data_IF_378658139044
#
_entry.id   IF_378658139044
#
_cell.length_a   1.000
_cell.length_b   1.000
_cell.length_c   1.000
_cell.angle_alpha   90.00
_cell.angle_beta   90.00
_cell.angle_gamma   90.00
#
_symmetry.space_group_name_H-M   'P 1'
#
loop_
_entity.id
_entity.type
_entity.pdbx_description
1 polymer ?
#
# COMPACT_ATOMS: atom_id res chain seq x y z
N UNK A 1 -10.37 4.42 56.38
CA UNK A 1 -10.25 4.54 55.34
C UNK A 1 -8.98 5.63 55.12
N UNK A 2 -8.12 5.39 54.27
CA UNK A 2 -6.85 6.26 53.71
C UNK A 2 -7.42 7.53 52.59
N UNK A 3 -7.81 9.02 52.89
CA UNK A 3 -8.27 9.36 52.46
C UNK A 3 -6.62 9.72 50.85
N UNK A 4 -7.32 9.30 50.05
CA UNK A 4 -7.02 9.14 48.97
C UNK A 4 -6.45 10.46 48.18
N UNK A 5 -5.41 11.28 48.10
CA UNK A 5 -4.86 12.58 47.21
C UNK A 5 -4.96 12.32 45.96
N UNK A 6 -5.66 13.57 45.31
CA UNK A 6 -5.66 14.27 44.08
C UNK A 6 -4.56 14.03 43.23
N UNK A 7 -3.25 14.19 44.05
CA UNK A 7 -1.67 14.23 43.49
C UNK A 7 -1.37 13.47 42.98
N UNK A 8 -1.35 13.44 41.38
CA UNK A 8 -0.39 12.02 40.87
C UNK A 8 0.69 11.84 41.28
N UNK A 9 1.19 10.65 41.26
CA UNK A 9 2.65 9.90 41.56
C UNK A 9 3.46 10.26 40.09
N UNK A 10 4.72 11.37 40.88
CA UNK A 10 5.33 11.53 39.77
C UNK A 10 6.02 10.56 38.30
N UNK A 11 5.69 9.46 38.92
CA UNK A 11 6.54 8.04 38.00
C UNK A 11 5.29 8.13 37.50
N UNK A 12 3.88 7.75 37.86
CA UNK A 12 2.91 7.57 37.28
C UNK A 12 2.64 9.24 35.84
N UNK A 13 2.82 9.78 36.28
CA UNK A 13 3.05 11.31 35.22
C UNK A 13 3.75 11.23 34.32
N UNK A 14 4.88 10.46 34.71
CA UNK A 14 6.17 10.26 33.56
C UNK A 14 5.90 9.10 32.59
N UNK A 15 5.10 8.34 33.06
CA UNK A 15 4.91 6.96 32.17
C UNK A 15 3.78 7.41 31.62
N UNK A 16 2.89 8.31 32.14
CA UNK A 16 1.91 8.51 31.16
C UNK A 16 2.05 9.69 30.28
N UNK A 17 3.15 10.83 30.16
CA UNK A 17 3.69 11.37 29.17
C UNK A 17 4.16 10.47 28.39
N UNK A 18 5.16 9.59 29.03
CA UNK A 18 6.02 8.30 27.76
C UNK A 18 5.31 7.95 26.83
N UNK A 19 3.98 7.23 27.28
CA UNK A 19 3.23 6.19 26.56
C UNK A 19 2.17 7.08 25.51
N UNK A 20 2.21 8.40 25.90
CA UNK A 20 1.31 9.06 25.06
C UNK A 20 1.84 9.99 23.93
N UNK A 21 3.49 9.84 24.43
CA UNK A 21 4.60 10.64 23.16
C UNK A 21 3.84 12.30 23.89
N UNK A 22 3.61 12.24 24.19
CA UNK A 22 3.47 14.04 24.71
C UNK A 22 1.99 14.56 23.72
N UNK A 23 0.96 13.61 23.11
CA UNK A 23 -0.13 14.22 22.57
C UNK A 23 -1.18 13.76 23.19
N UNK A 24 -2.54 14.58 22.71
CA UNK A 24 -3.90 13.82 23.51
C UNK A 24 -4.15 12.97 22.70
N UNK A 25 -4.57 12.20 23.82
CA UNK A 25 -5.14 10.49 23.51
C UNK A 25 -6.61 10.42 23.20
N UNK A 26 -7.27 11.72 23.06
CA UNK A 26 -8.71 11.79 22.76
C UNK A 26 -8.88 11.35 21.25
N UNK A 27 -9.49 10.55 20.79
CA UNK A 27 -9.71 10.04 19.43
C UNK A 27 -9.99 11.32 18.16
N UNK A 28 -9.18 11.46 17.07
CA UNK A 28 -8.88 12.20 16.02
C UNK A 28 -8.92 13.59 16.85
N UNK A 29 -7.85 13.36 18.05
CA UNK A 29 -7.04 14.98 18.43
C UNK A 29 -5.79 15.38 18.13
N UNK A 30 -4.94 14.26 18.74
CA UNK A 30 -3.73 14.05 18.49
C UNK A 30 -2.94 15.24 19.01
N UNK A 31 -3.18 16.28 19.92
CA UNK A 31 -2.80 17.39 19.64
C UNK A 31 -1.26 17.48 20.24
N UNK A 32 -0.08 18.02 19.95
CA UNK A 32 1.02 18.36 20.91
C UNK A 32 0.86 18.66 22.42
N UNK A 33 1.27 18.72 23.27
CA UNK A 33 0.32 18.88 24.49
C UNK A 33 1.90 20.18 25.23
N UNK A 34 2.73 19.63 24.93
CA UNK A 34 3.87 20.30 25.30
C UNK A 34 4.38 21.65 25.06
N UNK A 35 3.74 22.41 24.15
CA UNK A 35 3.49 23.50 23.66
C UNK A 35 2.79 23.98 22.75
N UNK A 36 2.38 25.28 22.95
CA UNK A 36 1.37 26.24 22.14
C UNK A 36 1.11 26.22 21.04
N UNK A 37 0.00 25.58 20.27
CA UNK A 37 -0.52 25.36 18.95
C UNK A 37 0.13 27.13 18.14
N UNK A 38 -0.25 27.42 18.74
CA UNK A 38 -0.42 29.28 17.90
C UNK A 38 0.70 29.64 17.79
N UNK A 39 1.61 29.63 18.94
CA UNK A 39 2.88 30.65 19.10
C UNK A 39 4.17 29.62 19.03
N UNK A 40 3.84 28.40 19.14
CA UNK A 40 4.78 27.14 19.10
C UNK A 40 5.95 27.84 20.88
N UNK A 41 5.66 28.09 21.53
CA UNK A 41 6.40 28.66 23.08
C UNK A 41 6.29 27.34 23.47
N UNK A 42 6.95 27.03 24.54
CA UNK A 42 6.74 25.76 25.74
C UNK A 42 5.95 26.26 26.65
N UNK A 43 5.11 25.19 26.49
CA UNK A 43 3.73 25.83 27.89
C UNK A 43 3.21 24.32 28.06
N UNK A 44 3.17 23.43 28.79
CA UNK A 44 2.18 22.83 29.44
C UNK A 44 0.69 22.70 29.72
N UNK A 45 0.28 22.25 28.24
CA UNK A 45 -1.30 22.18 27.79
C UNK A 45 -2.07 21.12 28.76
N UNK A 46 -0.97 19.72 28.70
CA UNK A 46 -1.93 19.03 29.04
C UNK A 46 -2.56 18.32 30.07
N UNK A 47 -4.25 17.60 31.21
CA UNK A 47 -4.87 17.38 31.87
C UNK A 47 -4.27 16.09 31.98
N UNK A 48 -4.47 15.58 33.27
CA UNK A 48 -4.39 14.10 33.71
C UNK A 48 -5.76 13.68 33.77
N UNK A 49 -6.54 13.57 33.00
CA UNK A 49 -8.12 12.93 33.34
C UNK A 49 -7.98 11.63 33.37
N UNK A 50 -9.42 11.30 34.21
CA UNK A 50 -9.25 10.02 35.52
C UNK A 50 -10.61 9.57 33.89
N UNK A 51 -10.50 8.70 33.56
CA UNK A 51 -11.33 8.07 33.27
C UNK A 51 -12.58 6.93 34.36
N UNK A 52 -12.59 6.69 35.57
CA UNK A 52 -13.20 6.60 36.66
C UNK A 52 -13.02 7.55 37.25
N UNK A 53 -13.55 8.62 37.69
CA UNK A 53 -13.67 9.71 38.08
C UNK A 53 -13.03 9.71 39.24
N UNK A 54 -12.12 10.53 39.93
CA UNK A 54 -11.46 11.17 41.27
C UNK A 54 -12.89 11.13 42.25
N UNK A 55 -14.25 11.72 41.61
CA UNK A 55 -15.19 11.79 42.66
C UNK A 55 -16.19 10.95 42.48
N UNK A 56 -16.81 10.33 43.75
CA UNK A 56 -17.57 9.23 43.57
C UNK A 56 -18.89 9.90 42.62
N UNK A 57 -19.62 11.07 42.68
CA UNK A 57 -20.18 11.78 42.04
C UNK A 57 -19.97 12.97 40.35
N UNK A 58 -18.59 12.08 40.56
CA UNK A 58 -18.21 12.68 38.87
C UNK A 58 -18.52 12.11 37.92
N UNK A 59 -18.06 13.03 36.50
CA UNK A 59 -18.72 11.74 35.64
C UNK A 59 -17.97 10.12 35.58
N UNK A 60 -18.87 8.79 35.66
CA UNK A 60 -18.59 7.64 35.40
C UNK A 60 -18.24 7.01 37.23
N UNK A 61 -18.40 8.01 37.81
CA UNK A 61 -17.83 8.16 39.63
C UNK A 61 -16.59 6.61 39.91
N UNK A 62 -16.44 6.44 40.64
CA UNK A 62 -15.17 5.70 41.39
C UNK A 62 -14.86 4.44 40.39
N UNK A 63 -16.79 3.96 39.76
CA UNK A 63 -16.78 2.56 38.98
C UNK A 63 -16.08 1.46 40.01
N UNK A 64 -15.54 1.12 39.35
CA UNK A 64 -14.58 -0.77 40.05
C UNK A 64 -13.35 -0.35 41.30
N UNK A 65 -13.18 1.14 41.14
CA UNK A 65 -12.34 1.61 41.91
C UNK A 65 -13.31 1.98 44.14
N UNK A 66 -14.09 1.56 43.59
CA UNK A 66 -15.04 2.14 44.53
C UNK A 66 -14.52 1.38 46.31
N UNK A 67 -14.14 0.35 45.88
CA UNK A 67 -13.74 -0.49 46.91
C UNK A 67 -12.09 -0.64 47.24
N UNK A 68 -11.22 0.47 46.20
CA UNK A 68 -9.63 0.34 45.92
C UNK A 68 -9.24 1.84 45.27
N UNK A 69 -9.36 2.78 46.10
CA UNK A 69 -9.64 4.19 46.12
C UNK A 69 -7.67 4.51 45.54
N UNK A 70 -6.86 3.83 46.48
CA UNK A 70 -5.65 3.80 46.18
C UNK A 70 -5.17 3.81 44.39
N UNK A 71 -5.80 2.71 43.85
CA UNK A 71 -5.73 2.86 41.91
C UNK A 71 -6.34 3.84 41.10
N UNK A 72 -7.49 4.83 41.69
CA UNK A 72 -7.86 6.41 41.13
C UNK A 72 -6.65 6.60 40.15
N UNK A 73 -5.55 7.04 41.18
CA UNK A 73 -4.69 7.30 40.36
C UNK A 73 -3.43 6.36 39.59
N UNK A 74 -4.04 5.18 39.07
CA UNK A 74 -3.20 4.25 38.62
C UNK A 74 -3.22 4.66 37.02
N UNK A 75 -1.95 4.55 36.05
CA UNK A 75 -1.52 4.90 34.87
C UNK A 75 -2.79 4.12 33.73
N UNK A 76 -3.76 2.84 34.15
CA UNK A 76 -4.25 2.55 34.07
C UNK A 76 -5.97 2.70 33.99
N UNK A 77 -5.84 4.21 34.53
CA UNK A 77 -7.62 4.83 34.87
C UNK A 77 -6.57 6.43 34.50
N UNK A 78 -5.77 6.47 33.81
CA UNK A 78 -5.31 8.17 33.59
C UNK A 78 -5.37 8.13 31.88
N UNK A 79 -5.76 9.18 31.63
CA UNK A 79 -5.33 9.58 30.10
C UNK A 79 -4.75 10.94 29.93
N UNK A 80 -4.11 11.23 28.80
CA UNK A 80 -3.32 12.64 28.50
C UNK A 80 -4.19 13.27 27.64
N UNK A 81 -4.63 14.03 27.87
CA UNK A 81 -5.73 15.07 27.19
C UNK A 81 -5.54 16.62 27.03
N UNK A 82 -5.43 17.11 25.95
CA UNK A 82 -5.83 19.03 26.33
C UNK A 82 -6.86 19.42 27.05
N UNK A 83 -6.82 20.40 27.21
CA UNK A 83 -8.20 21.22 27.91
C UNK A 83 -9.71 20.89 27.63
N UNK A 84 -9.74 21.09 26.09
CA UNK A 84 -10.63 20.38 25.78
C UNK A 84 -11.52 19.53 25.15
N UNK A 85 -10.58 18.63 25.61
CA UNK A 85 -10.99 17.32 25.21
C UNK A 85 -11.48 16.83 26.70
N UNK A 86 -10.71 17.18 27.77
CA UNK A 86 -10.55 16.65 28.98
C UNK A 86 -12.37 17.52 29.26
N UNK A 87 -12.49 18.60 29.34
CA UNK A 87 -14.01 19.24 29.60
C UNK A 87 -14.99 18.55 28.90
N UNK A 88 -14.47 18.12 27.46
CA UNK A 88 -15.73 17.50 26.96
C UNK A 88 -16.02 16.36 27.14
N UNK A 89 -15.20 15.62 27.63
CA UNK A 89 -15.84 14.37 28.23
C UNK A 89 -16.21 14.27 30.01
N UNK A 90 -15.88 15.18 30.47
CA UNK A 90 -15.99 15.53 31.96
C UNK A 90 -17.14 16.17 32.11
N UNK A 91 -17.85 16.49 30.92
CA UNK A 91 -18.92 17.25 31.07
C UNK A 91 -20.66 16.59 30.87
N UNK A 92 -19.97 15.66 30.25
CA UNK A 92 -20.94 13.80 30.21
C UNK A 92 -21.00 13.37 31.67
N UNK A 93 -21.83 14.26 32.69
CA UNK A 93 -21.93 13.57 34.00
C UNK A 93 -22.79 11.89 33.81
N UNK A 94 -23.50 11.56 33.27
CA UNK A 94 -24.12 10.21 32.80
C UNK A 94 -23.01 9.28 32.12
N UNK A 95 -22.08 9.48 31.46
CA UNK A 95 -20.93 8.93 31.39
C UNK A 95 -21.56 7.89 29.47
N UNK A 96 -22.60 8.13 29.20
CA UNK A 96 -23.54 7.88 28.15
C UNK A 96 -22.41 7.74 27.10
N UNK A 97 -22.18 8.84 26.69
CA UNK A 97 -21.43 9.29 25.33
C UNK A 97 -20.10 9.08 25.38
N UNK A 98 -19.18 8.94 26.54
CA UNK A 98 -17.76 8.65 26.99
C UNK A 98 -18.13 7.93 27.69
N UNK A 99 -18.28 6.30 27.40
CA UNK A 99 -18.37 5.71 28.36
C UNK A 99 -16.63 4.96 28.80
N UNK A 100 -16.36 4.49 29.79
CA UNK A 100 -15.36 3.73 30.12
C UNK A 100 -14.58 3.03 28.98
N UNK A 101 -15.18 1.68 28.37
CA UNK A 101 -14.92 1.26 27.70
C UNK A 101 -14.09 1.93 26.28
N UNK A 102 -14.93 3.05 25.92
CA UNK A 102 -14.91 3.61 24.56
C UNK A 102 -13.66 4.72 25.07
N UNK A 103 -13.11 5.04 26.49
CA UNK A 103 -12.00 6.01 26.50
C UNK A 103 -10.78 4.95 27.23
N UNK A 104 -11.29 3.56 27.44
CA UNK A 104 -10.25 2.62 27.60
C UNK A 104 -9.52 2.32 26.28
N UNK A 105 -10.53 1.89 25.32
CA UNK A 105 -10.19 1.92 23.77
C UNK A 105 -9.29 2.78 23.26
N UNK A 106 -9.78 4.10 23.64
CA UNK A 106 -9.28 5.37 22.66
C UNK A 106 -7.55 5.12 23.80
N UNK A 107 -7.77 5.02 24.89
CA UNK A 107 -6.00 5.12 24.75
C UNK A 107 -5.24 4.26 24.75
N UNK A 108 -5.70 2.59 24.58
CA UNK A 108 -5.31 1.64 24.11
C UNK A 108 -4.10 1.81 22.77
N UNK A 109 -5.48 2.37 21.89
CA UNK A 109 -5.13 2.62 20.66
C UNK A 109 -3.97 3.31 19.95
N UNK A 110 -4.36 4.76 21.06
CA UNK A 110 -3.09 5.38 21.46
C UNK A 110 -2.07 5.20 21.37
N UNK A 111 -2.04 4.81 22.67
CA UNK A 111 -0.66 4.18 23.25
C UNK A 111 -0.10 3.10 22.17
N UNK A 112 -0.68 1.82 21.54
CA UNK A 112 -0.09 1.24 21.28
C UNK A 112 0.92 1.58 19.75
N UNK A 113 -0.18 3.05 19.04
CA UNK A 113 0.12 3.77 18.14
C UNK A 113 1.80 4.29 18.22
N UNK A 114 1.57 4.39 19.28
CA UNK A 114 2.93 5.18 20.07
C UNK A 114 4.25 4.64 20.17
N UNK A 115 3.88 3.17 20.72
CA UNK A 115 4.65 2.20 21.07
C UNK A 115 5.58 1.12 20.14
N UNK A 116 4.30 0.89 19.01
CA UNK A 116 4.69 0.86 17.51
C UNK A 116 5.51 2.08 16.93
N UNK A 117 5.10 2.92 16.97
CA UNK A 117 5.87 3.80 15.63
C UNK A 117 7.69 3.93 17.08
N UNK A 118 7.71 3.84 17.99
CA UNK A 118 8.64 4.47 18.72
C UNK A 118 9.57 3.24 19.00
N UNK A 119 9.35 1.85 18.63
CA UNK A 119 9.33 0.33 19.02
C UNK A 119 10.49 -0.14 17.78
N UNK A 120 10.47 1.15 16.72
CA UNK A 120 10.79 0.30 15.18
C UNK A 120 12.29 0.32 15.13
N UNK A 121 12.66 -0.81 14.84
CA UNK A 121 14.24 -0.62 14.57
C UNK A 121 14.37 -0.01 13.60
N UNK A 122 15.86 0.60 13.25
CA UNK A 122 16.28 1.26 12.04
C UNK A 122 16.46 0.59 10.73
N UNK A 123 15.96 -0.83 10.84
CA UNK A 123 15.68 -1.58 9.70
C UNK A 123 14.07 -1.52 8.77
N UNK A 124 13.36 -1.42 9.61
CA UNK A 124 11.83 -0.73 8.92
C UNK A 124 11.49 0.40 7.96
N UNK A 125 12.76 1.28 8.14
CA UNK A 125 12.92 1.78 6.70
C UNK A 125 12.23 2.10 5.53
N UNK A 126 11.16 2.43 4.56
CA UNK A 126 11.00 2.19 3.61
C UNK A 126 10.93 3.81 2.93
N UNK A 127 11.29 3.65 1.85
CA UNK A 127 11.37 4.82 1.12
C UNK A 127 10.17 4.59 -0.19
N UNK A 128 8.94 5.25 -0.52
CA UNK A 128 7.68 5.21 -0.93
C UNK A 128 7.51 5.54 -2.07
N UNK A 129 7.27 5.10 -3.61
CA UNK A 129 7.46 5.53 -4.57
C UNK A 129 6.02 5.49 -5.09
N UNK A 130 5.31 6.62 -5.92
CA UNK A 130 4.04 6.51 -6.34
C UNK A 130 3.89 6.89 -8.26
N UNK A 131 3.30 5.90 -8.79
CA UNK A 131 2.93 6.24 -9.99
C UNK A 131 1.51 5.99 -10.79
N UNK A 132 1.47 7.22 -11.01
CA UNK A 132 -0.18 7.09 -11.94
C UNK A 132 -0.07 7.93 -13.38
N UNK A 133 -0.57 7.29 -13.86
CA UNK A 133 -1.17 7.38 -15.32
C UNK A 133 -2.65 7.38 -15.37
N UNK A 134 -2.98 8.22 -16.44
CA UNK A 134 -4.55 8.62 -16.83
C UNK A 134 -4.71 6.84 -17.65
N UNK A 135 -5.83 6.19 -17.29
CA UNK A 135 -6.42 5.08 -18.11
C UNK A 135 -7.51 5.73 -19.32
N UNK A 136 -7.67 5.78 -20.40
CA UNK A 136 -8.37 6.72 -21.28
C UNK A 136 -8.92 7.75 -20.55
N UNK A 137 -10.15 8.27 -20.28
CA UNK A 137 -10.46 9.39 -19.85
C UNK A 137 -10.43 9.92 -18.14
N UNK A 138 -10.20 8.63 -17.41
CA UNK A 138 -9.84 8.47 -16.21
C UNK A 138 -8.63 9.27 -15.55
N UNK A 139 -9.08 10.13 -14.70
CA UNK A 139 -7.71 10.69 -13.82
C UNK A 139 -6.88 9.75 -13.17
N UNK A 140 -6.55 9.47 -12.64
CA UNK A 140 -5.86 8.99 -11.64
C UNK A 140 -5.25 9.90 -10.40
N UNK A 141 -5.52 9.54 -8.98
CA UNK A 141 -4.99 10.02 -8.01
C UNK A 141 -4.79 8.80 -7.19
N UNK A 142 -3.31 8.97 -6.76
CA UNK A 142 -3.25 8.52 -5.44
C UNK A 142 -2.83 9.11 -4.42
N UNK A 143 -3.20 9.38 -3.25
CA UNK A 143 -3.52 9.85 -1.57
C UNK A 143 -2.31 9.69 -0.86
N UNK A 144 -1.58 10.74 -0.90
CA UNK A 144 -0.31 10.88 -0.16
C UNK A 144 -0.14 10.32 1.42
N UNK A 145 -1.42 10.23 2.00
CA UNK A 145 -1.67 9.46 2.76
C UNK A 145 -2.35 8.34 3.60
N UNK A 146 -2.80 7.83 2.09
CA UNK A 146 -3.02 6.70 2.17
C UNK A 146 -2.16 5.76 2.04
N UNK A 147 -1.17 5.94 1.36
CA UNK A 147 -0.08 5.40 1.21
C UNK A 147 0.74 5.34 2.29
N UNK A 148 1.03 6.32 2.91
CA UNK A 148 1.86 6.43 4.20
C UNK A 148 1.27 5.45 5.34
N UNK A 149 -0.89 5.43 5.20
CA UNK A 149 -1.07 4.84 6.41
C UNK A 149 -1.12 3.44 6.07
N UNK A 150 -0.77 3.21 4.77
CA UNK A 150 -0.88 1.63 3.97
C UNK A 150 0.45 0.79 4.27
N UNK A 151 1.49 1.48 4.60
CA UNK A 151 2.82 0.88 5.18
C UNK A 151 3.34 0.70 6.19
N UNK A 152 2.27 1.48 7.24
CA UNK A 152 2.39 1.51 8.73
C UNK A 152 1.67 0.11 9.10
N UNK A 153 1.85 -0.40 9.80
CA UNK A 153 2.38 -0.37 11.12
C UNK A 153 4.63 -1.04 10.49
N UNK A 154 4.53 -1.99 9.46
CA UNK A 154 5.13 -2.58 8.81
C UNK A 154 6.43 -2.27 8.35
N UNK A 155 6.54 -1.06 8.35
CA UNK A 155 7.51 0.31 7.62
C UNK A 155 7.59 1.46 8.20
N UNK A 156 8.08 2.21 8.10
CA UNK A 156 8.08 3.57 8.27
C UNK A 156 8.62 4.62 7.33
N UNK A 157 7.73 5.57 6.83
CA UNK A 157 8.60 6.49 5.60
C UNK A 157 9.62 7.39 6.03
N UNK A 158 10.68 6.64 5.53
CA UNK A 158 11.77 7.80 5.09
C UNK A 158 11.63 9.26 5.30
N UNK A 159 10.80 9.62 4.37
CA UNK A 159 10.27 11.06 3.50
C UNK A 159 8.49 11.00 4.09
N UNK A 160 8.26 11.93 4.68
CA UNK A 160 6.95 13.04 4.88
C UNK A 160 6.04 12.76 3.92
N UNK A 161 6.67 12.84 2.53
CA UNK A 161 6.39 12.88 0.78
C UNK A 161 6.66 11.73 -0.01
N UNK A 162 5.57 11.13 -0.41
CA UNK A 162 6.45 9.88 -1.48
C UNK A 162 6.85 10.44 -2.67
N UNK A 163 7.94 9.56 -3.28
CA UNK A 163 8.78 9.72 -4.84
C UNK A 163 7.34 9.72 -5.65
N UNK A 164 6.84 10.49 -6.30
CA UNK A 164 5.96 10.76 -7.83
C UNK A 164 6.86 10.75 -8.87
N UNK A 165 6.99 9.85 -9.41
CA UNK A 165 7.35 9.33 -11.31
C UNK A 165 6.52 9.88 -12.17
N UNK A 166 5.22 9.97 -11.53
CA UNK A 166 4.07 10.78 -12.04
C UNK A 166 4.80 11.41 -13.41
N UNK A 167 3.78 11.91 -14.70
CA UNK A 167 3.60 12.82 -15.74
C UNK A 167 2.32 13.35 -15.24
N UNK A 168 2.17 14.90 -15.08
CA UNK A 168 0.97 15.61 -15.37
C UNK A 168 0.54 15.72 -17.17
N UNK A 169 -0.08 14.81 -17.93
CA UNK A 169 -0.25 14.94 -19.31
C UNK A 169 -2.20 14.89 -19.73
N UNK A 170 -2.78 14.81 -20.36
CA UNK A 170 -3.75 14.97 -21.13
C UNK A 170 -4.08 14.59 -21.97
N UNK A 171 -2.95 14.20 -22.89
CA UNK A 171 -3.44 12.68 -24.22
C UNK A 171 -3.78 11.45 -23.86
N UNK A 172 -4.41 10.47 -24.81
CA UNK A 172 -4.90 9.53 -24.88
C UNK A 172 -4.06 8.24 -24.93
N UNK A 173 -4.49 7.26 -24.44
CA UNK A 173 -3.31 5.69 -24.04
C UNK A 173 -3.38 5.05 -26.18
N UNK A 174 -5.01 5.33 -26.70
CA UNK A 174 -4.64 4.69 -27.63
C UNK A 174 -3.74 5.64 -28.59
N UNK A 175 -2.76 6.38 -28.28
CA UNK A 175 -1.55 7.54 -29.74
C UNK A 175 -0.48 6.63 -29.39
N UNK A 176 0.63 6.45 -30.13
CA UNK A 176 2.04 6.45 -29.95
C UNK A 176 2.69 7.18 -29.10
N UNK A 177 2.17 8.80 -29.01
CA UNK A 177 2.75 9.78 -28.96
C UNK A 177 2.68 9.76 -27.06
N UNK A 178 1.38 9.12 -26.75
CA UNK A 178 0.94 9.04 -25.37
C UNK A 178 1.91 7.87 -25.02
N UNK A 179 2.27 6.68 -25.86
CA UNK A 179 3.27 5.31 -24.80
C UNK A 179 4.73 6.25 -24.90
N UNK A 180 4.99 7.02 -25.45
CA UNK A 180 6.23 7.35 -25.88
C UNK A 180 6.97 8.45 -24.95
N UNK A 181 5.82 9.26 -24.76
CA UNK A 181 5.68 10.64 -23.71
C UNK A 181 5.71 9.78 -22.31
N UNK A 182 5.21 9.05 -22.30
CA UNK A 182 4.64 8.53 -20.88
C UNK A 182 6.36 7.50 -20.59
N UNK A 183 6.72 6.53 -21.11
CA UNK A 183 7.72 5.82 -21.04
C UNK A 183 9.33 6.89 -20.72
N UNK A 184 9.56 7.76 -21.81
CA UNK A 184 10.62 8.66 -21.16
C UNK A 184 10.65 9.47 -20.40
N UNK A 185 9.49 9.53 -20.01
CA UNK A 185 8.83 10.53 -18.39
C UNK A 185 9.27 10.03 -17.45
N UNK A 186 8.87 8.26 -17.10
CA UNK A 186 8.91 7.60 -16.25
C UNK A 186 10.39 7.11 -16.57
N UNK A 187 10.81 6.83 -17.75
CA UNK A 187 12.52 6.75 -17.39
C UNK A 187 13.72 7.73 -16.79
N UNK A 188 13.29 9.00 -17.24
CA UNK A 188 14.31 9.94 -16.12
C UNK A 188 13.67 10.13 -15.24
N UNK A 189 12.37 10.28 -14.71
CA UNK A 189 11.79 10.42 -13.47
C UNK A 189 12.76 8.81 -12.64
N UNK A 190 12.56 8.04 -13.12
CA UNK A 190 13.64 6.89 -12.23
C UNK A 190 15.10 7.17 -12.13
N UNK A 191 15.72 7.45 -12.91
CA UNK A 191 17.05 7.75 -12.91
C UNK A 191 17.22 9.28 -12.19
N UNK A 192 16.59 9.81 -11.83
CA UNK A 192 16.64 11.39 -11.48
C UNK A 192 16.39 11.30 -10.01
N UNK A 193 15.43 10.33 -9.73
CA UNK A 193 14.90 10.68 -8.07
C UNK A 193 15.05 8.83 -7.41
N UNK A 194 14.83 7.73 -8.55
CA UNK A 194 15.12 6.77 -7.49
C UNK A 194 16.89 5.87 -7.69
N UNK A 195 17.51 6.75 -8.71
CA UNK A 195 18.98 6.43 -8.74
C UNK A 195 19.64 6.62 -7.60
N UNK A 196 19.77 7.75 -7.39
CA UNK A 196 20.30 8.35 -6.04
C UNK A 196 20.22 7.78 -4.51
N UNK A 197 18.57 7.30 -4.39
CA UNK A 197 18.12 6.40 -3.60
C UNK A 197 18.79 4.97 -3.38
N UNK A 198 19.55 4.53 -4.87
CA UNK A 198 19.68 3.23 -4.43
C UNK A 198 21.33 2.97 -4.67
N UNK A 199 21.84 4.30 -4.24
CA UNK A 199 23.25 4.90 -3.89
C UNK A 199 23.28 4.92 -1.86
N UNK A 200 21.99 4.75 -1.41
CA UNK A 200 21.84 5.49 -0.34
C UNK A 200 21.99 4.21 0.65
N UNK A 201 22.94 3.57 1.40
CA UNK A 201 22.77 2.64 2.05
C UNK A 201 21.68 2.86 3.34
N UNK A 202 21.30 3.86 3.58
CA UNK A 202 20.25 4.24 4.26
C UNK A 202 18.81 3.57 4.13
N UNK A 203 18.35 3.22 2.93
CA UNK A 203 17.85 2.90 2.12
C UNK A 203 17.66 1.76 1.68
N UNK A 204 16.77 0.35 2.30
CA UNK A 204 17.01 -0.69 2.06
C UNK A 204 16.06 -0.90 1.69
N UNK A 205 14.64 -0.60 1.66
CA UNK A 205 13.53 -0.98 1.19
C UNK A 205 12.56 -0.16 0.43
N UNK A 206 11.88 -0.45 -1.15
CA UNK A 206 11.21 0.29 -1.09
C UNK A 206 9.52 0.04 -1.13
N UNK A 207 8.55 1.14 -1.18
CA UNK A 207 6.85 0.56 -1.28
C UNK A 207 6.36 1.45 -2.21
N UNK A 208 5.92 0.58 -3.09
CA UNK A 208 5.70 1.09 -4.09
C UNK A 208 4.10 0.88 -4.46
N UNK A 209 3.55 1.88 -4.97
CA UNK A 209 2.03 2.11 -4.99
C UNK A 209 1.88 3.04 -7.09
N UNK A 210 0.88 2.03 -7.90
CA UNK A 210 0.78 2.62 -8.82
C UNK A 210 -0.66 2.09 -9.26
N UNK A 211 -1.00 3.19 -9.78
CA UNK A 211 -2.43 3.02 -10.88
C UNK A 211 -2.07 3.72 -12.24
N UNK A 212 -1.70 2.90 -13.52
CA UNK A 212 -1.54 3.44 -14.97
C UNK A 212 -1.67 2.22 -15.56
N UNK A 213 -2.23 2.10 -16.91
CA UNK A 213 -2.74 1.50 -17.97
C UNK A 213 -1.12 0.28 -17.86
N UNK A 214 -1.84 -1.02 -17.80
CA UNK A 214 -0.73 -1.88 -17.66
C UNK A 214 0.45 -2.11 -18.24
N UNK A 215 1.00 -1.81 -19.48
CA UNK A 215 2.17 -1.63 -19.77
C UNK A 215 2.99 -1.14 -19.87
N UNK A 216 2.96 0.56 -18.85
CA UNK A 216 3.70 1.50 -17.47
C UNK A 216 3.53 1.14 -16.32
N UNK A 217 2.95 -0.03 -16.00
CA UNK A 217 3.50 -0.65 -14.47
C UNK A 217 4.42 -2.17 -15.15
N UNK A 218 4.07 -2.16 -15.70
CA UNK A 218 5.43 -3.17 -16.73
C UNK A 218 6.81 -2.75 -17.17
N UNK A 219 6.60 -1.46 -17.28
CA UNK A 219 7.50 -0.64 -17.65
C UNK A 219 8.68 -0.52 -16.04
N UNK A 220 7.59 0.42 -15.24
CA UNK A 220 8.07 0.69 -14.07
C UNK A 220 8.66 -0.66 -13.26
N UNK A 221 7.74 -1.53 -13.58
CA UNK A 221 8.39 -2.93 -12.56
C UNK A 221 9.69 -3.42 -13.29
N UNK A 222 9.76 -3.27 -14.65
CA UNK A 222 11.50 -3.64 -14.98
C UNK A 222 12.58 -2.65 -15.23
N UNK A 223 11.85 -1.47 -15.08
CA UNK A 223 13.30 -0.46 -14.61
C UNK A 223 13.61 -0.75 -13.07
N UNK A 224 12.83 -1.21 -12.29
CA UNK A 224 13.00 -1.54 -10.94
C UNK A 224 14.13 -2.87 -10.79
N UNK A 225 13.38 -4.18 -11.47
CA UNK A 225 14.11 -5.42 -11.38
C UNK A 225 13.49 -6.16 -9.74
N UNK A 226 14.80 -7.04 -9.59
CA UNK A 226 14.11 -7.65 -8.56
C UNK A 226 15.59 -7.05 -7.41
N UNK A 227 16.40 -6.39 -8.23
CA UNK A 227 17.65 -5.79 -7.28
C UNK A 227 17.17 -5.33 -6.09
N UNK A 228 16.01 -4.42 -6.40
CA UNK A 228 15.64 -3.91 -4.75
C UNK A 228 14.33 -4.93 -3.92
N UNK A 229 15.11 -4.86 -2.79
CA UNK A 229 13.92 -5.36 -1.29
C UNK A 229 12.74 -3.97 -1.84
N UNK A 230 12.01 -4.77 -2.86
CA UNK A 230 10.79 -3.74 -2.19
C UNK A 230 9.45 -4.32 -2.36
N UNK A 231 7.99 -3.61 -1.60
CA UNK A 231 7.00 -4.30 -1.17
C UNK A 231 6.36 -3.12 -2.17
N UNK A 232 5.45 -4.04 -3.34
CA UNK A 232 4.20 -3.53 -4.59
C UNK A 232 2.75 -3.53 -3.52
N UNK A 233 2.42 -2.86 -3.68
CA UNK A 233 0.99 -2.44 -3.00
C UNK A 233 -0.31 -2.90 -4.29
N UNK A 234 -1.55 -3.15 -3.80
CA UNK A 234 -2.55 -3.18 -4.23
C UNK A 234 -3.75 -2.09 -4.02
N UNK A 235 -4.43 -1.59 -5.00
CA UNK A 235 -5.75 -0.51 -4.53
C UNK A 235 -6.43 -2.01 -4.49
N UNK A 236 -7.22 -1.96 -3.21
CA UNK A 236 -8.65 -2.61 -2.90
C UNK A 236 -9.84 -2.27 -3.30
N UNK A 237 -10.61 -2.34 -3.49
CA UNK A 237 -11.94 -1.38 -4.19
C UNK A 237 -12.91 -1.53 -3.34
N UNK A 238 -13.09 -2.60 -2.80
CA UNK A 238 -14.43 -2.89 -1.97
C UNK A 238 -14.10 -3.57 -0.57
N UNK A 239 -14.72 -3.23 0.68
CA UNK A 239 -15.92 -2.54 0.78
C UNK A 239 -15.60 -0.84 0.64
N UNK A 240 -14.62 -0.06 0.45
CA UNK A 240 -13.94 0.79 0.36
C UNK A 240 -12.25 0.91 -0.07
N UNK A 241 -12.57 2.05 -1.06
CA UNK A 241 -10.89 2.53 -1.47
C UNK A 241 -9.66 2.23 -0.14
N UNK A 242 -8.92 1.20 -0.58
CA UNK A 242 -7.49 1.17 0.58
C UNK A 242 -6.21 0.03 -0.55
N UNK A 243 -5.52 0.71 0.19
CA UNK A 243 -4.06 -0.10 -0.01
C UNK A 243 -3.46 -0.75 0.54
N UNK A 244 -3.59 -1.22 2.05
CA UNK A 244 -3.99 -2.02 3.33
C UNK A 244 -3.76 -3.08 2.91
N UNK A 245 -3.07 -3.88 2.91
CA UNK A 245 -3.12 -5.34 2.71
C UNK A 245 -4.00 -5.85 3.87
N UNK A 246 -4.66 -7.14 3.19
CA UNK A 246 -5.54 -7.99 4.16
C UNK A 246 -5.14 -9.58 4.60
N UNK A 247 -5.07 -9.45 5.81
CA UNK A 247 -5.13 -11.17 5.90
C UNK A 247 -6.25 -11.73 5.32
N UNK A 248 -5.62 -12.36 4.18
CA UNK A 248 -6.33 -13.50 3.42
C UNK A 248 -5.21 -14.47 3.26
N UNK A 249 -5.38 -15.65 3.33
CA UNK A 249 -4.87 -16.95 3.21
C UNK A 249 -5.24 -17.79 1.96
N UNK A 250 -6.22 -16.99 1.68
CA UNK A 250 -7.46 -17.92 0.45
C UNK A 250 -6.80 -18.23 -1.03
N UNK A 251 -5.98 -19.89 -1.02
CA UNK A 251 -5.40 -20.30 -2.38
C UNK A 251 -6.52 -19.86 -3.32
N UNK A 252 -6.12 -18.90 -3.96
CA UNK A 252 -6.98 -18.43 -5.39
C UNK A 252 -6.54 -19.58 -6.71
N UNK A 253 -5.67 -20.45 -6.23
CA UNK A 253 -5.80 -21.52 -7.04
C UNK A 253 -5.02 -21.31 -8.38
N UNK A 254 -4.36 -20.89 -8.42
CA UNK A 254 -4.12 -20.33 -10.01
C UNK A 254 -3.04 -21.02 -10.78
N UNK A 255 -3.59 -21.47 -11.84
CA UNK A 255 -3.46 -22.62 -12.53
C UNK A 255 -2.63 -21.98 -14.51
N UNK A 256 -1.86 -22.91 -14.72
CA UNK A 256 -0.81 -22.60 -16.03
C UNK A 256 -2.12 -23.41 -17.14
N UNK A 257 -2.61 -23.00 -18.24
CA UNK A 257 -2.71 -23.75 -19.28
C UNK A 257 -1.92 -24.27 -20.50
N UNK A 258 -1.12 -24.90 -20.48
CA UNK A 258 -0.63 -24.69 -21.85
C UNK A 258 -1.03 -24.53 -22.87
N UNK A 259 -0.43 -24.23 -23.88
CA UNK A 259 -0.69 -24.60 -25.53
C UNK A 259 -0.81 -26.03 -25.92
N UNK A 260 -1.88 -26.32 -26.78
CA UNK A 260 -1.91 -27.79 -27.31
C UNK A 260 -1.08 -27.65 -28.76
N UNK A 261 -0.54 -26.84 -29.23
CA UNK A 261 0.27 -27.07 -30.45
C UNK A 261 1.10 -25.43 -30.24
N UNK A 262 2.34 -26.08 -30.30
CA UNK A 262 3.55 -25.13 -30.32
C UNK A 262 4.33 -24.50 -31.48
N UNK A 263 3.62 -25.30 -32.57
CA UNK A 263 4.36 -24.43 -34.06
C UNK A 263 3.96 -22.96 -34.21
N UNK A 264 3.44 -22.32 -33.32
CA UNK A 264 3.44 -21.05 -33.66
C UNK A 264 4.07 -19.88 -32.80
N UNK A 265 3.89 -18.79 -32.70
CA UNK A 265 4.78 -17.62 -31.62
C UNK A 265 3.84 -17.66 -30.69
N UNK A 266 4.91 -17.73 -29.52
CA UNK A 266 4.18 -17.92 -28.36
C UNK A 266 3.26 -16.88 -27.57
N UNK A 267 2.43 -16.98 -26.85
CA UNK A 267 0.92 -15.66 -26.95
C UNK A 267 1.07 -15.96 -25.47
N UNK A 268 1.05 -15.23 -24.43
CA UNK A 268 1.07 -15.46 -22.74
C UNK A 268 -0.50 -14.39 -22.96
N UNK A 269 -1.35 -15.25 -22.36
CA UNK A 269 -2.61 -14.61 -22.02
C UNK A 269 -2.77 -14.89 -20.78
N UNK A 270 -2.64 -13.26 -19.99
CA UNK A 270 -3.55 -13.32 -18.64
C UNK A 270 -4.28 -12.94 -17.97
N UNK A 271 -5.23 -14.07 -17.52
CA UNK A 271 -6.63 -13.87 -17.63
C UNK A 271 -7.01 -14.05 -15.96
N UNK A 272 -6.54 -12.85 -14.94
CA UNK A 272 -7.03 -12.89 -13.66
C UNK A 272 -7.79 -11.76 -13.12
N UNK A 273 -7.80 -10.26 -13.73
CA UNK A 273 -8.77 -9.64 -13.70
C UNK A 273 -10.50 -9.49 -14.11
N UNK A 274 -9.78 -10.44 -15.87
CA UNK A 274 -11.19 -10.13 -16.50
C UNK A 274 -10.70 -11.92 -17.24
N UNK A 275 -11.76 -12.92 -18.12
CA UNK A 275 -10.96 -13.65 -19.28
C UNK A 275 -10.86 -12.66 -20.22
N UNK A 276 -10.41 -13.73 -20.68
CA UNK A 276 -9.23 -12.77 -21.89
C UNK A 276 -10.27 -14.22 -23.33
N UNK A 277 -10.76 -13.95 -24.32
CA UNK A 277 -12.06 -14.10 -25.17
C UNK A 277 -10.79 -14.64 -26.15
N UNK A 278 -10.68 -16.31 -26.47
CA UNK A 278 -10.16 -16.97 -27.53
C UNK A 278 -10.48 -16.10 -29.20
N UNK A 279 -11.21 -15.58 -29.40
CA UNK A 279 -11.74 -14.53 -30.55
C UNK A 279 -11.07 -13.17 -30.67
N UNK A 280 -10.49 -12.44 -29.59
CA UNK A 280 -9.69 -11.24 -29.23
C UNK A 280 -8.16 -11.80 -29.47
N UNK A 281 -7.46 -12.66 -29.07
CA UNK A 281 -6.73 -13.27 -29.04
C UNK A 281 -6.04 -13.28 -30.33
N UNK A 282 -6.98 -14.06 -31.84
CA UNK A 282 -7.03 -14.27 -32.48
C UNK A 282 -7.16 -13.08 -33.96
N UNK A 283 -8.11 -12.28 -33.46
CA UNK A 283 -7.62 -10.65 -33.83
C UNK A 283 -6.45 -9.70 -33.85
N UNK A 284 -5.94 -9.81 -32.50
CA UNK A 284 -4.73 -9.25 -31.84
C UNK A 284 -3.53 -9.82 -32.64
N UNK A 285 -3.41 -11.07 -32.59
CA UNK A 285 -2.85 -11.94 -33.08
C UNK A 285 -2.69 -12.38 -33.94
N UNK A 286 -2.68 -12.11 -35.48
CA UNK A 286 -3.07 -12.27 -37.07
C UNK A 286 -2.30 -13.56 -37.79
N UNK A 287 -1.03 -14.03 -37.17
CA UNK A 287 -0.25 -15.35 -37.42
C UNK A 287 -0.86 -16.41 -36.33
N UNK A 288 -0.35 -17.76 -36.99
CA UNK A 288 -0.44 -18.65 -35.87
C UNK A 288 0.19 -18.35 -34.40
N UNK A 289 -0.28 -18.75 -33.42
CA UNK A 289 -0.15 -18.80 -32.13
C UNK A 289 0.14 -19.93 -30.82
N UNK A 290 1.14 -19.99 -30.41
CA UNK A 290 0.56 -21.03 -29.48
C UNK A 290 0.15 -19.92 -27.74
N UNK A 291 -0.73 -20.36 -27.90
CA UNK A 291 -1.86 -19.92 -26.38
C UNK A 291 -1.54 -20.75 -25.30
N UNK A 292 -0.34 -19.69 -24.52
CA UNK A 292 -0.33 -20.31 -22.96
C UNK A 292 -1.16 -19.25 -22.27
N UNK A 293 -2.09 -19.86 -20.73
CA UNK A 293 -2.68 -19.17 -20.08
C UNK A 293 -2.34 -19.22 -18.38
N UNK A 294 -2.70 -17.87 -17.85
CA UNK A 294 -2.66 -18.29 -16.50
C UNK A 294 -3.88 -17.13 -16.36
N UNK A 295 -4.66 -18.10 -15.25
CA UNK A 295 -6.22 -18.21 -15.00
C UNK A 295 -5.92 -18.75 -13.48
N UNK A 296 -7.26 -18.34 -12.81
CA UNK A 296 -7.53 -18.95 -11.87
C UNK A 296 -9.23 -18.91 -12.32
N UNK A 297 -9.85 -19.69 -11.06
CA UNK A 297 -11.47 -20.12 -11.02
C UNK A 297 -12.46 -19.17 -11.35
N UNK A 298 -11.85 -17.77 -10.80
CA UNK A 298 -12.80 -16.85 -10.66
C UNK A 298 -12.55 -15.74 -11.08
N UNK A 299 -12.04 -15.40 -12.49
CA UNK A 299 -10.96 -13.51 -12.54
C UNK A 299 -11.84 -12.66 -12.12
N UNK A 300 -11.74 -11.93 -11.06
CA UNK A 300 -12.09 -10.43 -10.82
C UNK A 300 -11.57 -9.00 -11.01
N UNK A 301 -12.26 -7.56 -10.77
CA UNK A 301 -10.78 -6.73 -10.77
C UNK A 301 -10.50 -6.78 -9.27
N UNK A 302 -10.36 -7.38 -8.70
CA UNK A 302 -10.23 -6.90 -6.88
C UNK A 302 -9.69 -8.25 -6.45
N UNK A 303 -9.36 -8.98 -7.33
CA UNK A 303 -8.70 -10.66 -6.68
C UNK A 303 -7.65 -10.74 -5.53
N UNK A 304 -6.72 -9.88 -6.11
CA UNK A 304 -5.10 -10.14 -5.44
C UNK A 304 -5.32 -9.18 -4.01
N UNK A 305 -5.65 -9.71 -2.49
CA UNK A 305 -6.19 -9.20 -1.37
C UNK A 305 -4.75 -9.46 -0.29
N UNK A 306 -3.88 -10.23 -0.59
CA UNK A 306 -2.53 -10.59 0.15
C UNK A 306 -1.42 -10.90 -0.78
N UNK A 307 -0.38 -10.22 0.20
CA UNK A 307 0.99 -10.36 -0.36
C UNK A 307 1.35 -11.85 -0.68
N UNK A 308 0.90 -12.94 -0.01
CA UNK A 308 1.37 -14.24 -0.61
C UNK A 308 0.57 -14.40 -1.42
N UNK A 309 -0.57 -13.64 -1.71
CA UNK A 309 -1.34 -14.24 -3.40
C UNK A 309 -0.58 -13.67 -4.62
N UNK A 310 0.05 -12.68 -4.39
CA UNK A 310 0.90 -12.01 -5.17
C UNK A 310 2.32 -12.65 -5.38
N UNK A 311 2.76 -13.29 -4.13
CA UNK A 311 3.78 -14.12 -4.20
C UNK A 311 3.14 -15.46 -4.91
N UNK A 312 2.48 -16.12 -4.84
CA UNK A 312 1.99 -17.34 -5.53
C UNK A 312 1.99 -17.19 -6.89
N UNK A 313 0.98 -16.00 -7.13
CA UNK A 313 1.41 -15.14 -9.08
C UNK A 313 2.62 -15.45 -9.42
N UNK A 314 3.63 -14.58 -8.40
CA UNK A 314 5.02 -14.56 -9.05
C UNK A 314 5.48 -15.92 -9.28
N UNK A 315 5.14 -16.59 -8.43
CA UNK A 315 5.87 -18.49 -8.48
C UNK A 315 5.74 -19.03 -9.75
N UNK A 316 4.28 -19.34 -9.80
CA UNK A 316 3.42 -19.39 -11.19
C UNK A 316 3.93 -18.87 -12.61
N UNK A 317 4.15 -17.73 -12.71
CA UNK A 317 4.63 -17.12 -13.47
C UNK A 317 5.51 -17.20 -13.88
N UNK A 318 7.03 -17.12 -12.97
CA UNK A 318 8.16 -17.70 -12.83
C UNK A 318 8.02 -18.94 -13.97
N UNK A 319 7.48 -20.25 -12.96
CA UNK A 319 7.39 -21.56 -14.18
C UNK A 319 6.88 -21.28 -15.36
N UNK A 320 5.95 -20.38 -15.51
CA UNK A 320 5.29 -20.30 -17.04
C UNK A 320 6.17 -20.01 -17.87
N UNK A 321 6.81 -18.87 -17.46
CA UNK A 321 7.82 -18.23 -18.69
C UNK A 321 9.19 -19.49 -18.95
N UNK A 322 9.59 -20.61 -18.27
CA UNK A 322 10.63 -21.01 -18.20
C UNK A 322 10.01 -22.28 -19.14
N UNK A 323 8.82 -22.95 -18.83
CA UNK A 323 7.36 -23.62 -19.86
C UNK A 323 7.82 -22.96 -21.21
N UNK A 324 7.45 -21.94 -21.57
CA UNK A 324 7.33 -21.17 -22.70
C UNK A 324 8.85 -21.18 -23.45
N UNK A 325 10.28 -20.88 -22.30
CA UNK A 325 11.55 -20.78 -23.11
C UNK A 325 11.55 -22.04 -23.34
N UNK A 326 11.28 -23.56 -22.97
CA UNK A 326 11.69 -25.00 -22.82
C UNK A 326 10.64 -25.38 -24.20
N UNK A 327 9.79 -24.80 -24.73
CA UNK A 327 8.68 -25.30 -25.99
C UNK A 327 9.34 -24.39 -27.17
N UNK A 328 9.69 -23.18 -26.96
CA UNK A 328 9.43 -21.94 -28.19
C UNK A 328 10.72 -21.53 -28.70
N UNK A 329 12.05 -21.97 -27.30
CA UNK A 329 13.15 -20.85 -26.98
C UNK A 329 13.08 -20.02 -26.88
N UNK A 330 14.52 -19.57 -26.26
CA UNK A 330 14.93 -18.56 -25.56
C UNK A 330 14.93 -17.43 -26.03
N UNK A 331 14.88 -17.01 -27.55
CA UNK A 331 15.04 -16.06 -28.75
C UNK A 331 13.82 -15.59 -29.04
N UNK A 332 12.75 -16.55 -28.81
CA UNK A 332 11.87 -15.90 -29.82
C UNK A 332 11.31 -15.15 -28.60
N UNK A 333 10.25 -13.82 -29.01
CA UNK A 333 9.92 -13.05 -28.40
C UNK A 333 8.35 -13.51 -28.01
N UNK A 334 7.74 -13.57 -26.51
CA UNK A 334 6.69 -13.66 -26.12
C UNK A 334 5.90 -12.41 -26.33
N UNK A 335 4.88 -12.90 -26.92
CA UNK A 335 3.45 -11.53 -26.83
C UNK A 335 2.52 -12.24 -25.55
N UNK A 336 2.91 -10.90 -24.48
CA UNK A 336 1.86 -10.81 -23.52
C UNK A 336 0.62 -10.30 -23.65
N UNK A 337 -0.49 -10.35 -23.70
CA UNK A 337 -1.62 -9.36 -23.13
C UNK A 337 -2.36 -10.06 -22.11
N UNK A 338 -2.11 -9.18 -21.29
CA UNK A 338 -2.39 -8.69 -19.94
C UNK A 338 -3.95 -7.91 -19.70
N UNK A 339 -4.77 -9.27 -18.74
CA UNK A 339 -5.80 -8.63 -17.86
C UNK A 339 -5.73 -8.94 -16.57
N UNK A 340 -5.17 -8.14 -15.65
CA UNK A 340 -4.78 -8.46 -14.41
C UNK A 340 -4.39 -7.40 -13.82
N UNK A 341 -4.65 -7.44 -12.44
CA UNK A 341 -4.31 -6.55 -11.14
C UNK A 341 -2.99 -5.91 -11.34
N UNK A 342 -3.58 -4.60 -10.91
CA UNK A 342 -1.88 -3.56 -10.73
C UNK A 342 -0.67 -3.89 -10.18
N UNK A 343 -0.81 -4.49 -8.77
CA UNK A 343 0.44 -5.23 -8.36
C UNK A 343 1.21 -6.66 -9.47
N UNK A 344 0.07 -7.17 -10.03
CA UNK A 344 0.63 -7.94 -10.98
C UNK A 344 1.77 -7.60 -11.91
N UNK A 345 0.64 -6.81 -12.57
CA UNK A 345 1.60 -5.98 -13.52
C UNK A 345 2.92 -5.12 -13.18
N UNK A 346 2.94 -4.91 -12.07
CA UNK A 346 4.31 -4.13 -11.62
C UNK A 346 5.35 -5.47 -11.76
N UNK A 347 4.75 -6.69 -10.57
CA UNK A 347 5.89 -7.62 -10.40
C UNK A 347 6.43 -8.52 -11.60
N UNK A 348 5.22 -8.58 -12.70
CA UNK A 348 5.50 -9.14 -14.04
C UNK A 348 6.78 -8.76 -14.32
N UNK A 349 6.83 -7.34 -14.40
CA UNK A 349 7.88 -6.53 -15.11
C UNK A 349 9.40 -6.78 -14.29
N UNK A 350 8.64 -6.83 -12.79
CA UNK A 350 10.05 -7.03 -12.01
C UNK A 350 10.64 -8.02 -12.06
N UNK A 351 10.11 -9.27 -12.87
CA UNK A 351 10.68 -10.91 -12.36
C UNK A 351 11.78 -11.10 -13.35
N UNK A 352 11.11 -10.12 -14.68
CA UNK A 352 12.22 -10.38 -15.80
C UNK A 352 13.66 -10.12 -15.85
N UNK A 353 14.48 -11.17 -16.33
CA UNK A 353 15.78 -11.18 -16.70
C UNK A 353 16.31 -10.22 -17.31
N UNK A 354 17.02 -9.44 -17.94
CA UNK A 354 17.00 -8.57 -19.17
C UNK A 354 18.00 -9.53 -20.07
N UNK A 355 19.48 -10.45 -19.42
CA UNK A 355 20.13 -11.22 -20.08
C UNK A 355 19.88 -12.80 -20.61
N UNK A 356 18.40 -13.22 -19.84
CA UNK A 356 18.25 -14.43 -19.86
C UNK A 356 16.98 -14.92 -20.70
N UNK A 357 15.73 -13.91 -20.50
CA UNK A 357 14.39 -14.08 -20.99
C UNK A 357 14.58 -13.51 -22.16
N UNK A 358 13.62 -13.76 -23.42
CA UNK A 358 13.23 -13.68 -24.52
C UNK A 358 12.58 -12.13 -24.27
N UNK A 359 12.53 -11.31 -25.83
CA UNK A 359 11.94 -10.02 -25.56
C UNK A 359 10.24 -10.15 -25.29
N UNK A 360 9.56 -9.11 -24.68
CA UNK A 360 8.21 -9.71 -24.32
C UNK A 360 7.50 -8.48 -25.18
N UNK A 361 6.69 -8.64 -25.75
CA UNK A 361 6.18 -7.56 -26.69
C UNK A 361 4.80 -7.30 -25.50
N UNK A 362 4.29 -6.49 -24.88
CA UNK A 362 3.26 -6.10 -24.12
C UNK A 362 1.91 -5.22 -24.95
N UNK A 363 0.71 -6.06 -24.81
CA UNK A 363 -0.78 -5.44 -25.12
C UNK A 363 -1.09 -4.96 -24.28
N UNK A 364 -1.76 -3.61 -24.84
CA UNK A 364 -3.01 -3.14 -24.01
C UNK A 364 -3.77 -3.13 -25.14
N UNK A 365 -4.88 -3.07 -24.05
CA UNK A 365 -6.38 -3.89 -24.64
C UNK A 365 -6.72 -2.29 -24.88
N UNK A 366 -7.60 -2.07 -26.49
CA UNK A 366 -8.00 -1.10 -27.38
C UNK A 366 -9.55 -1.18 -27.33
N UNK A 367 -10.41 -0.73 -26.11
CA UNK A 367 -11.63 -0.12 -26.46
C UNK A 367 -12.56 -0.15 -27.85
N UNK A 368 -11.94 0.79 -28.16
CA UNK A 368 -12.42 1.11 -29.36
C UNK A 368 -12.31 0.25 -31.10
N UNK A 369 -11.60 -0.56 -30.62
CA UNK A 369 -11.54 -1.29 -31.75
C UNK A 369 -11.45 -3.05 -31.12
N UNK A 370 -11.56 -2.87 -30.24
CA UNK A 370 -12.19 -4.71 -29.40
C UNK A 370 -10.84 -5.53 -29.51
N UNK A 371 -9.49 -5.02 -29.74
CA UNK A 371 -8.43 -5.65 -29.95
C UNK A 371 -7.39 -5.51 -28.75
N UNK A 372 -6.34 -6.44 -28.93
CA UNK A 372 -5.25 -6.23 -28.24
C UNK A 372 -4.16 -5.24 -29.05
N UNK A 373 -3.78 -4.30 -28.80
CA UNK A 373 -2.57 -3.49 -29.68
C UNK A 373 -1.17 -3.90 -29.02
N UNK A 374 -0.03 -4.56 -29.70
CA UNK A 374 1.25 -4.06 -28.75
C UNK A 374 1.82 -2.76 -28.78
N UNK A 375 2.02 -2.50 -27.92
CA UNK A 375 2.54 -1.14 -27.41
C UNK A 375 4.14 -0.74 -26.97
N UNK A 376 4.29 -2.16 -26.23
CA UNK A 376 5.65 -2.14 -25.69
C UNK A 376 6.54 -3.08 -25.58
N UNK A 377 7.70 -3.25 -26.04
CA UNK A 377 8.90 -4.10 -26.02
C UNK A 377 9.60 -3.90 -24.92
N UNK A 378 9.75 -5.43 -24.12
CA UNK A 378 10.62 -5.04 -23.12
C UNK A 378 12.35 -6.38 -23.78
N UNK A 379 13.30 -5.99 -24.15
CA UNK A 379 13.94 -6.89 -24.69
C UNK A 379 15.59 -6.42 -24.18
N UNK A 380 16.21 -5.92 -24.66
CA UNK A 380 17.55 -5.38 -24.08
C UNK A 380 17.48 -4.18 -24.19
N UNK A 381 16.66 -3.38 -24.56
CA UNK A 381 15.57 -2.21 -24.39
C UNK A 381 14.31 -2.11 -24.06
N UNK A 382 13.74 -1.18 -23.16
CA UNK A 382 12.32 -0.96 -22.94
C UNK A 382 12.20 0.02 -24.18
N UNK A 383 11.31 -0.34 -25.15
CA UNK A 383 10.57 0.54 -26.36
C UNK A 383 9.44 0.79 -26.65
N UNK A 384 8.67 1.57 -26.89
CA UNK A 384 7.63 1.73 -28.04
C UNK A 384 7.35 1.26 -29.00
N UNK A 385 6.71 0.38 -29.24
CA UNK A 385 6.06 -0.54 -30.59
C UNK A 385 5.42 0.70 -31.30
N UNK A 386 5.57 0.61 -32.42
CA UNK A 386 4.73 2.07 -33.56
C UNK A 386 3.96 1.19 -34.18
#
# INVERSE_FOLDING_TARGET
MTDVSRSIKRSIESELWGRAAGRCEFDGCNKILYRSPLTQEQVNIAEKAHIYSFSEHGARGHGIFAKDKERLNSIDNLMLLCHDCHKLIDSDIEGIRYSVELLRKWKHDHEQLVEQATGIAENKRTHILVFGANTGKVPTKIIAQDVMEAVFPDWLPDSPQPTDLSMSWNGEDHTVIYWQAQLEELKRNYVRMVGPKLSDPSIKHFSIFALAPIPLLFALGSLITDKLTCRTFQLHREPAPSWKWREDDCDLGFKIIPSTECSGIPVLALSLSDSIDPARIGRSVQVPAAVWKITVSSPHNDLIQSEQQLSEFRKILRSCIVQIGEAHGKDTPIHILPAIPVSCAIELGRIRMPKADSPWLIYDFNLVHDYYKAVLEIGTDLTVLH
#
